data_IF_698235827322
#
_entry.id   IF_698235827322
#
_cell.length_a   1.000
_cell.length_b   1.000
_cell.length_c   1.000
_cell.angle_alpha   90.00
_cell.angle_beta   90.00
_cell.angle_gamma   90.00
#
_symmetry.space_group_name_H-M   'P 1'
#
loop_
_entity.id
_entity.type
_entity.pdbx_description
1 polymer ?
#
# COMPACT_ATOMS: atom_id res chain seq x y z
N UNK A 1 -61.76 22.29 51.13
CA UNK A 1 -61.76 21.43 50.47
C UNK A 1 -60.82 22.01 48.58
N UNK A 2 -59.80 21.70 49.08
CA UNK A 2 -58.51 20.75 48.23
C UNK A 2 -58.81 21.28 46.60
N UNK A 3 -58.10 21.76 45.26
CA UNK A 3 -56.42 21.38 45.40
C UNK A 3 -55.45 22.34 44.37
N UNK A 4 -54.24 22.51 44.97
CA UNK A 4 -53.51 22.83 44.15
C UNK A 4 -53.00 22.36 42.97
N UNK A 5 -52.98 22.52 41.84
CA UNK A 5 -51.92 21.75 40.67
C UNK A 5 -51.09 22.78 40.00
N UNK A 6 -49.61 23.28 40.47
CA UNK A 6 -48.79 22.14 39.98
C UNK A 6 -48.40 22.52 38.21
N UNK A 7 -47.34 23.45 37.84
CA UNK A 7 -46.63 23.70 36.91
C UNK A 7 -45.80 22.07 36.29
N UNK A 8 -45.54 22.01 35.63
CA UNK A 8 -44.90 21.40 34.41
C UNK A 8 -44.53 22.21 33.70
N UNK A 9 -42.93 22.89 32.91
CA UNK A 9 -41.94 22.78 32.76
C UNK A 9 -41.47 21.73 31.92
N UNK A 10 -41.23 21.44 30.48
CA UNK A 10 -41.16 19.73 30.34
C UNK A 10 -39.40 20.40 29.07
N UNK A 11 -38.89 20.60 30.07
CA UNK A 11 -37.30 20.73 29.52
C UNK A 11 -36.85 19.17 28.76
N UNK A 12 -36.51 19.49 27.81
CA UNK A 12 -36.46 18.12 26.57
C UNK A 12 -35.19 18.22 26.44
N UNK A 13 -34.57 17.17 26.85
CA UNK A 13 -32.81 16.86 26.77
C UNK A 13 -32.73 16.00 26.07
N UNK A 14 -32.62 16.09 24.69
CA UNK A 14 -32.79 15.39 23.14
C UNK A 14 -30.95 14.45 23.91
N UNK A 15 -30.42 13.79 24.04
CA UNK A 15 -29.45 12.67 24.08
C UNK A 15 -28.89 12.71 22.64
N UNK A 16 -27.54 13.28 22.88
CA UNK A 16 -26.99 12.77 20.95
C UNK A 16 -26.19 11.79 21.41
N UNK A 17 -26.50 10.69 20.27
CA UNK A 17 -26.40 9.32 20.40
C UNK A 17 -24.64 10.14 19.85
N UNK A 18 -23.78 9.53 20.27
CA UNK A 18 -22.43 9.69 19.25
C UNK A 18 -22.08 8.24 18.92
N UNK A 19 -22.43 8.19 17.81
CA UNK A 19 -22.53 6.86 17.20
C UNK A 19 -20.56 6.81 16.54
N UNK A 20 -19.76 6.40 17.71
CA UNK A 20 -18.58 5.95 17.62
C UNK A 20 -17.93 5.28 16.31
N UNK A 21 -17.62 6.10 15.23
CA UNK A 21 -17.23 5.02 13.99
C UNK A 21 -15.70 4.33 14.63
N UNK A 22 -16.03 2.93 14.72
CA UNK A 22 -14.62 2.82 15.30
C UNK A 22 -13.93 2.54 14.17
N UNK A 23 -12.77 3.30 13.66
CA UNK A 23 -11.71 3.33 12.97
C UNK A 23 -11.56 1.52 12.90
N UNK A 24 -12.01 0.91 11.59
CA UNK A 24 -11.27 -0.19 11.03
C UNK A 24 -10.06 -0.15 11.01
N UNK A 25 -8.65 -0.27 11.53
CA UNK A 25 -7.45 -0.37 11.41
C UNK A 25 -7.26 -1.21 9.99
N UNK A 26 -6.86 -0.99 8.34
CA UNK A 26 -7.03 -1.95 7.69
C UNK A 26 -5.40 -2.51 8.48
N UNK A 27 -5.91 -4.12 8.41
CA UNK A 27 -4.37 -4.79 8.85
C UNK A 27 -3.64 -4.73 8.01
N UNK A 28 -2.69 -4.06 7.88
CA UNK A 28 -1.82 -4.07 6.28
C UNK A 28 -1.39 -5.55 5.77
N UNK A 29 -2.07 -6.11 4.68
CA UNK A 29 -1.96 -7.27 4.62
C UNK A 29 -0.24 -7.53 3.75
N UNK A 30 0.33 -8.10 4.48
CA UNK A 30 1.66 -8.82 3.99
C UNK A 30 1.67 -9.73 2.81
N UNK A 31 2.40 -9.30 1.84
CA UNK A 31 2.14 -10.57 1.01
C UNK A 31 3.63 -11.12 0.58
N UNK A 32 3.91 -12.42 0.91
CA UNK A 32 5.57 -12.87 0.96
C UNK A 32 6.72 -11.72 1.71
N UNK A 33 5.83 -11.29 2.64
CA UNK A 33 6.52 -10.39 3.51
C UNK A 33 6.99 -8.85 3.57
N UNK A 34 5.92 -8.62 1.68
CA UNK A 34 5.81 -7.37 1.62
C UNK A 34 4.82 -6.56 2.14
N UNK A 35 4.88 -5.47 3.16
CA UNK A 35 3.84 -4.63 3.38
C UNK A 35 3.09 -4.22 2.72
N UNK A 36 1.98 -3.89 3.18
CA UNK A 36 0.75 -3.46 2.39
C UNK A 36 1.28 -1.67 2.23
N UNK A 37 1.24 -1.49 1.18
CA UNK A 37 1.49 -0.24 0.66
C UNK A 37 3.52 -0.23 0.14
N UNK A 38 3.50 -1.03 -0.36
CA UNK A 38 5.38 -1.11 -0.73
C UNK A 38 5.39 -1.36 -1.95
N UNK A 39 6.29 -1.65 -2.34
CA UNK A 39 6.93 -2.61 -3.79
C UNK A 39 8.43 -2.93 -3.06
N UNK A 40 8.22 -4.64 -3.43
CA UNK A 40 9.33 -5.50 -2.85
C UNK A 40 10.00 -5.84 -4.32
N UNK A 41 10.77 -6.26 -4.07
CA UNK A 41 12.30 -6.93 -4.70
C UNK A 41 12.60 -8.07 -4.23
N UNK A 42 12.94 -9.07 -4.79
CA UNK A 42 13.02 -10.43 -4.28
C UNK A 42 15.12 -10.81 -4.50
N UNK A 43 15.82 -11.60 -4.23
CA UNK A 43 16.87 -11.69 -4.77
C UNK A 43 16.79 -12.43 -5.87
N UNK A 44 18.20 -12.54 -6.54
CA UNK A 44 17.94 -12.95 -8.07
C UNK A 44 17.83 -14.33 -7.93
N UNK A 45 17.42 -14.84 -8.78
CA UNK A 45 17.09 -16.58 -9.04
C UNK A 45 16.65 -16.88 -7.84
N UNK A 46 15.68 -16.33 -6.91
CA UNK A 46 15.63 -16.95 -5.84
C UNK A 46 14.44 -16.81 -5.37
N UNK A 47 13.14 -16.95 -6.21
CA UNK A 47 11.72 -16.69 -5.88
C UNK A 47 11.34 -15.74 -5.04
N UNK A 48 10.11 -16.87 -4.18
CA UNK A 48 10.29 -15.83 -2.49
C UNK A 48 10.86 -15.85 -1.76
N UNK A 49 12.20 -16.45 -1.81
CA UNK A 49 13.29 -16.57 -0.71
C UNK A 49 12.93 -16.14 0.60
N UNK A 50 12.29 -17.46 1.05
CA UNK A 50 11.06 -17.37 2.20
C UNK A 50 10.73 -16.24 3.03
N UNK A 51 9.95 -15.29 1.79
CA UNK A 51 9.20 -14.63 2.05
C UNK A 51 10.02 -13.45 2.51
N UNK A 52 11.27 -13.37 2.19
CA UNK A 52 12.02 -12.27 2.43
C UNK A 52 12.26 -11.34 1.31
N UNK A 53 12.13 -10.00 0.90
CA UNK A 53 12.86 -9.49 -0.07
C UNK A 53 13.95 -8.55 0.21
N UNK A 54 14.69 -8.55 -0.78
CA UNK A 54 15.82 -7.95 -0.87
C UNK A 54 15.92 -6.14 -1.19
N UNK A 55 15.31 -5.32 -1.40
CA UNK A 55 14.38 -4.43 -1.53
C UNK A 55 12.61 -4.01 -1.62
N UNK A 56 12.84 -3.14 -0.76
CA UNK A 56 11.84 -2.86 -0.27
C UNK A 56 11.34 -1.04 -0.22
N UNK A 57 10.48 -0.44 -1.60
CA UNK A 57 10.73 0.71 -1.48
C UNK A 57 8.70 1.30 -1.11
N UNK A 58 8.92 2.33 -0.99
CA UNK A 58 7.45 3.18 -0.05
C UNK A 58 7.05 4.32 -0.95
N UNK A 59 7.65 5.32 -0.88
CA UNK A 59 7.42 6.16 -1.47
C UNK A 59 6.70 6.47 -2.84
N UNK A 60 6.14 7.18 -3.51
CA UNK A 60 5.96 7.47 -4.48
C UNK A 60 7.47 8.29 -5.69
N UNK A 61 7.82 8.16 -6.80
CA UNK A 61 8.65 8.47 -7.22
C UNK A 61 9.64 7.27 -8.27
N UNK A 62 10.84 8.11 -8.35
CA UNK A 62 11.60 6.99 -9.07
C UNK A 62 12.89 6.50 -7.95
N UNK A 63 13.28 5.03 -7.89
CA UNK A 63 14.35 4.87 -7.62
C UNK A 63 15.47 4.17 -8.83
N UNK A 64 16.53 4.70 -8.60
CA UNK A 64 18.05 4.49 -9.37
C UNK A 64 18.23 2.49 -8.69
N UNK A 65 18.70 2.02 -9.43
CA UNK A 65 19.06 0.59 -8.94
C UNK A 65 20.27 -0.05 -9.46
N UNK A 66 21.09 -0.59 -8.68
CA UNK A 66 22.93 -0.27 -9.16
C UNK A 66 22.94 -2.18 -8.54
N UNK A 67 23.47 -2.90 -9.53
CA UNK A 67 23.78 -4.15 -9.52
C UNK A 67 22.50 -5.24 -9.42
N UNK A 68 21.77 -5.06 -9.90
CA UNK A 68 20.71 -5.96 -10.46
C UNK A 68 20.77 -6.29 -11.85
N UNK A 69 20.19 -7.99 -11.44
CA UNK A 69 21.09 -8.85 -12.70
C UNK A 69 20.36 -10.03 -12.29
N UNK A 70 19.70 -10.53 -13.77
CA UNK A 70 19.19 -11.88 -14.19
C UNK A 70 18.06 -11.65 -13.50
N UNK A 71 17.27 -12.79 -13.22
CA UNK A 71 15.37 -12.50 -12.84
C UNK A 71 15.44 -12.17 -11.88
N UNK A 72 14.31 -11.18 -11.12
CA UNK A 72 13.89 -11.05 -9.92
C UNK A 72 12.68 -11.28 -10.50
N UNK A 73 12.11 -11.45 -8.73
CA UNK A 73 10.21 -11.32 -8.87
C UNK A 73 10.73 -10.09 -7.92
N UNK A 74 9.22 -9.19 -8.44
CA UNK A 74 8.82 -7.94 -8.13
C UNK A 74 7.41 -8.14 -7.68
N UNK A 75 6.84 -7.56 -6.52
CA UNK A 75 6.00 -7.78 -6.22
C UNK A 75 5.19 -5.97 -5.91
N UNK A 76 4.14 -5.58 -6.49
CA UNK A 76 3.65 -4.14 -5.81
C UNK A 76 2.42 -4.65 -5.28
N UNK A 77 2.52 -4.32 -3.93
CA UNK A 77 1.64 -4.58 -3.03
C UNK A 77 1.57 -3.25 -2.60
N UNK A 78 1.12 -1.93 -2.91
CA UNK A 78 1.02 -0.52 -2.68
C UNK A 78 -0.90 -0.90 -2.71
N UNK A 79 -1.66 -0.05 -2.01
CA UNK A 79 -3.31 0.47 -2.56
C UNK A 79 -3.61 1.90 -3.13
N UNK A 80 -4.75 1.60 -3.29
CA UNK A 80 -5.36 2.92 -3.81
C UNK A 80 -5.08 3.16 -5.27
N UNK A 81 -5.09 1.76 -6.00
CA UNK A 81 -4.24 2.24 -7.22
C UNK A 81 -3.59 2.13 -8.09
N UNK A 82 -2.33 2.23 -7.23
CA UNK A 82 -0.81 2.42 -7.57
C UNK A 82 -0.31 1.61 -8.32
N UNK A 83 0.61 2.09 -9.31
CA UNK A 83 1.48 1.49 -9.92
C UNK A 83 2.77 1.34 -9.62
N UNK A 84 3.18 0.37 -10.19
CA UNK A 84 5.00 0.44 -10.48
C UNK A 84 5.43 -0.06 -11.74
N UNK A 85 6.26 0.38 -12.22
CA UNK A 85 7.32 0.14 -13.44
C UNK A 85 8.52 0.15 -13.72
N UNK A 86 8.54 -0.68 -14.30
CA UNK A 86 10.78 -0.70 -14.45
C UNK A 86 11.11 0.03 -15.52
N UNK A 87 12.19 0.52 -15.54
CA UNK A 87 12.79 1.38 -16.51
C UNK A 87 14.17 0.94 -17.25
N UNK A 88 14.31 1.18 -18.61
CA UNK A 88 15.71 0.93 -18.94
C UNK A 88 16.65 1.95 -18.88
N UNK A 89 16.74 2.77 -18.94
CA UNK A 89 17.31 4.21 -18.16
C UNK A 89 16.94 4.73 -16.93
N UNK A 90 17.99 5.52 -16.08
CA UNK A 90 18.42 6.22 -14.96
C UNK A 90 17.02 7.19 -14.83
N UNK A 91 16.40 7.55 -13.70
CA UNK A 91 16.06 8.66 -13.12
C UNK A 91 14.39 8.24 -13.88
N UNK A 92 13.94 7.11 -14.01
CA UNK A 92 12.59 7.05 -14.46
C UNK A 92 12.36 6.84 -16.10
N UNK A 93 13.14 6.93 -17.29
CA UNK A 93 13.42 6.72 -17.98
C UNK A 93 13.64 5.67 -18.80
N UNK A 94 12.52 5.75 -19.68
CA UNK A 94 11.99 4.56 -20.78
C UNK A 94 11.69 3.14 -19.71
N UNK A 95 10.37 3.77 -19.38
CA UNK A 95 10.01 2.52 -18.87
C UNK A 95 8.65 1.90 -19.56
N UNK A 96 8.23 0.71 -18.65
CA UNK A 96 7.79 -0.52 -19.71
C UNK A 96 6.92 -1.03 -18.72
N UNK A 97 5.62 -1.34 -18.82
CA UNK A 97 5.22 -2.30 -18.34
C UNK A 97 4.61 -1.37 -17.41
N UNK A 98 3.42 -1.92 -16.41
CA UNK A 98 2.76 -1.73 -15.09
C UNK A 98 2.47 -2.91 -14.57
N UNK A 99 3.01 -2.87 -13.30
CA UNK A 99 2.49 -3.94 -12.40
C UNK A 99 1.28 -3.31 -11.54
N UNK A 100 0.14 -3.93 -11.41
CA UNK A 100 -0.75 -3.21 -10.34
C UNK A 100 -0.64 -3.59 -8.84
N UNK A 101 -1.08 -2.66 -8.42
CA UNK A 101 -1.10 -2.51 -6.79
C UNK A 101 -2.27 -3.87 -6.26
N UNK A 102 -2.12 -3.95 -4.58
CA UNK A 102 -2.87 -4.81 -4.50
C UNK A 102 -2.02 -6.58 -4.42
N UNK A 103 -1.01 -6.43 -4.58
CA UNK A 103 -0.32 -7.50 -4.44
C UNK A 103 0.14 -8.33 -5.67
N UNK A 104 -0.13 -7.57 -6.82
CA UNK A 104 0.17 -8.30 -8.30
C UNK A 104 1.63 -8.41 -8.07
N UNK A 105 2.10 -9.65 -8.62
CA UNK A 105 3.77 -9.66 -8.76
C UNK A 105 3.95 -10.34 -10.21
N UNK A 106 5.59 -10.53 -11.01
CA UNK A 106 5.94 -11.13 -12.17
C UNK A 106 7.27 -11.58 -11.57
N UNK A 107 8.14 -11.96 -12.61
CA UNK A 107 9.41 -12.28 -12.64
C UNK A 107 9.66 -11.05 -13.63
N UNK A 108 11.17 -10.56 -13.49
CA UNK A 108 11.52 -9.95 -15.08
C UNK A 108 13.09 -9.91 -14.33
N UNK A 109 13.52 -10.00 -15.83
CA UNK A 109 14.96 -9.81 -16.12
C UNK A 109 15.25 -8.42 -15.98
N UNK A 110 15.98 -8.44 -14.48
CA UNK A 110 16.59 -6.44 -14.19
C UNK A 110 17.70 -6.46 -14.77
N UNK A 111 18.96 -7.01 -15.38
CA UNK A 111 19.67 -6.84 -16.05
C UNK A 111 19.56 -5.89 -16.87
N UNK A 112 18.49 -5.54 -18.03
CA UNK A 112 18.60 -3.97 -18.47
C UNK A 112 18.39 -3.19 -17.94
N UNK A 113 17.03 -3.09 -16.48
CA UNK A 113 16.61 -2.23 -15.78
C UNK A 113 17.52 -1.23 -14.91
N UNK A 114 17.27 -0.30 -15.36
CA UNK A 114 18.32 1.16 -14.19
C UNK A 114 17.16 1.68 -12.91
N UNK A 115 16.17 1.72 -13.12
CA UNK A 115 15.76 2.47 -12.49
C UNK A 115 14.38 1.59 -12.40
N UNK A 116 12.88 2.08 -11.45
CA UNK A 116 11.93 1.49 -11.00
C UNK A 116 11.09 2.93 -10.79
N UNK A 117 9.86 2.80 -11.00
CA UNK A 117 9.20 4.01 -10.79
C UNK A 117 7.57 3.30 -9.84
N UNK A 118 7.63 4.29 -9.06
CA UNK A 118 6.05 4.12 -8.09
C UNK A 118 4.89 4.74 -8.39
N UNK A 119 4.09 4.80 -8.77
CA UNK A 119 2.94 5.63 -8.66
C UNK A 119 1.63 5.69 -8.29
N UNK A 120 1.10 6.82 -8.20
CA UNK A 120 -0.39 6.87 -7.31
C UNK A 120 -1.28 6.19 -8.01
#
# INVERSE_FOLDING_TARGET
MRRIARAAAAVSLALGVLTTVGSTSAQAVTQHGCQDGYVCIYPQDAGWNNDTPSHVYYNYGTYNLSGMYGIHRIVNNQTGGATMRTCTGYNGTGCEGYVSGGGWWLDKDMTPINSITLQP
#
